data_IF_404912630139
#
_entry.id   IF_404912630139
#
_cell.length_a   1.000
_cell.length_b   1.000
_cell.length_c   1.000
_cell.angle_alpha   90.00
_cell.angle_beta   90.00
_cell.angle_gamma   90.00
#
_symmetry.space_group_name_H-M   'P 1'
#
loop_
_entity.id
_entity.type
_entity.pdbx_description
1 polymer ?
#
# COMPACT_ATOMS: atom_id res chain seq x y z
N UNK A 1 52.93 -7.77 51.40
CA UNK A 1 52.24 -8.09 49.93
C UNK A 1 51.16 -8.41 49.95
N UNK A 2 50.45 -6.89 49.39
CA UNK A 2 48.70 -6.58 48.92
C UNK A 2 48.27 -7.00 47.96
N UNK A 3 47.68 -7.97 47.51
CA UNK A 3 46.83 -8.59 46.10
C UNK A 3 45.73 -7.65 45.83
N UNK A 4 46.22 -6.63 44.71
CA UNK A 4 45.58 -6.25 43.74
C UNK A 4 44.53 -7.31 42.93
N UNK A 5 42.77 -6.99 43.66
CA UNK A 5 41.80 -7.62 42.51
C UNK A 5 41.53 -6.97 42.00
N UNK A 6 41.95 -7.41 40.66
CA UNK A 6 41.22 -6.55 39.74
C UNK A 6 39.36 -7.02 39.12
N UNK A 7 38.73 -6.55 39.31
CA UNK A 7 37.38 -6.29 39.47
C UNK A 7 37.60 -6.34 37.50
N UNK A 8 37.32 -6.70 36.80
CA UNK A 8 36.35 -6.54 35.45
C UNK A 8 35.17 -7.09 35.28
N UNK A 9 34.64 -5.46 35.66
CA UNK A 9 32.90 -4.80 35.27
C UNK A 9 32.64 -5.45 33.82
N UNK A 10 32.23 -6.37 33.06
CA UNK A 10 32.23 -6.20 31.55
C UNK A 10 30.51 -5.83 31.71
N UNK A 11 30.61 -4.34 30.73
CA UNK A 11 29.75 -3.88 31.08
C UNK A 11 28.88 -4.64 29.35
N UNK A 12 28.46 -5.63 29.47
CA UNK A 12 27.13 -5.69 28.55
C UNK A 12 26.31 -4.83 28.12
N UNK A 13 26.80 -3.89 27.14
CA UNK A 13 25.65 -3.37 25.90
C UNK A 13 24.49 -4.23 25.06
N UNK A 14 23.36 -4.53 26.16
CA UNK A 14 22.14 -5.41 25.52
C UNK A 14 21.78 -4.20 24.62
N UNK A 15 22.62 -4.87 23.22
CA UNK A 15 21.90 -4.16 21.91
C UNK A 15 20.45 -4.30 21.88
N UNK A 16 19.33 -4.00 22.20
CA UNK A 16 17.67 -4.41 21.96
C UNK A 16 17.79 -3.91 20.57
N UNK A 17 18.16 -5.05 19.87
CA UNK A 17 17.49 -5.30 18.51
C UNK A 17 16.20 -4.74 18.23
N UNK A 18 15.74 -3.95 18.35
CA UNK A 18 14.15 -3.70 18.22
C UNK A 18 14.02 -3.91 16.58
N UNK A 19 13.59 -4.97 16.90
CA UNK A 19 13.35 -6.34 15.03
C UNK A 19 11.62 -5.38 14.62
N UNK A 20 11.52 -4.75 13.88
CA UNK A 20 10.18 -4.65 13.03
C UNK A 20 9.34 -5.79 12.96
N UNK A 21 8.37 -6.10 13.34
CA UNK A 21 7.70 -6.82 13.56
C UNK A 21 6.70 -7.66 12.07
N UNK A 22 7.50 -8.71 11.47
CA UNK A 22 6.26 -8.72 10.07
C UNK A 22 5.97 -10.30 10.09
N UNK A 23 4.69 -10.18 10.00
CA UNK A 23 3.76 -11.60 10.32
C UNK A 23 2.63 -11.71 9.42
N UNK A 24 1.84 -12.70 8.67
CA UNK A 24 0.96 -13.25 7.81
C UNK A 24 -0.28 -13.19 8.98
N UNK A 25 -1.47 -13.19 8.30
CA UNK A 25 -2.57 -13.12 9.13
C UNK A 25 -3.78 -13.21 7.89
N UNK A 26 -5.05 -13.85 8.46
CA UNK A 26 -6.20 -14.04 7.75
C UNK A 26 -7.41 -13.37 7.93
N UNK A 27 -8.26 -12.58 7.64
CA UNK A 27 -9.79 -12.12 7.88
C UNK A 27 -10.27 -13.22 7.35
N UNK A 28 -11.78 -13.29 7.84
CA UNK A 28 -12.98 -14.04 7.22
C UNK A 28 -13.90 -13.20 6.97
N UNK A 29 -14.05 -12.81 5.72
CA UNK A 29 -15.94 -12.08 6.00
C UNK A 29 -16.98 -12.92 6.15
N UNK A 30 -17.70 -13.38 6.61
CA UNK A 30 -18.73 -14.10 7.01
C UNK A 30 -20.25 -14.10 5.81
N UNK A 31 -20.35 -12.44 5.51
CA UNK A 31 -21.29 -12.19 4.76
C UNK A 31 -21.19 -12.83 3.03
N UNK A 32 -19.67 -12.71 2.64
CA UNK A 32 -19.55 -12.69 1.47
C UNK A 32 -18.55 -14.34 1.06
N UNK A 33 -18.79 -14.95 2.66
CA UNK A 33 -17.81 -16.53 2.29
C UNK A 33 -16.10 -16.27 1.98
N UNK A 34 -15.63 -15.48 2.97
CA UNK A 34 -13.96 -14.80 1.90
C UNK A 34 -13.37 -14.76 2.85
N UNK A 35 -11.99 -15.60 2.50
CA UNK A 35 -10.90 -15.21 3.12
C UNK A 35 -9.91 -14.01 2.50
N UNK A 36 -9.50 -13.01 3.30
CA UNK A 36 -8.73 -12.45 3.06
C UNK A 36 -7.26 -12.34 4.03
N UNK A 37 -6.58 -13.03 3.19
CA UNK A 37 -5.03 -13.32 3.44
C UNK A 37 -4.46 -11.67 3.79
N UNK A 38 -3.61 -11.74 4.94
CA UNK A 38 -2.85 -10.10 4.84
C UNK A 38 -1.25 -10.17 5.12
N UNK A 39 -0.36 -9.78 5.20
CA UNK A 39 1.02 -9.43 5.64
C UNK A 39 0.79 -8.23 6.22
N UNK A 40 1.33 -8.04 7.22
CA UNK A 40 1.28 -7.13 8.42
C UNK A 40 2.91 -6.67 8.69
N UNK A 41 2.80 -5.35 8.83
CA UNK A 41 4.41 -5.06 8.79
C UNK A 41 4.40 -3.71 10.05
N UNK A 42 4.93 -4.16 11.01
CA UNK A 42 4.24 -3.49 12.29
C UNK A 42 6.09 -2.29 12.53
N UNK A 43 5.43 -1.01 13.03
CA UNK A 43 6.73 -0.45 13.13
C UNK A 43 6.90 -0.76 14.46
N UNK A 44 8.48 -0.15 15.30
CA UNK A 44 8.77 -0.49 16.46
C UNK A 44 7.92 0.20 17.69
N UNK A 45 7.51 1.07 17.19
CA UNK A 45 6.51 1.77 18.33
C UNK A 45 5.54 2.42 17.70
N UNK A 46 4.16 1.12 18.25
CA UNK A 46 2.67 1.34 18.13
C UNK A 46 2.16 2.43 19.05
N UNK A 47 0.91 3.23 18.40
CA UNK A 47 0.57 4.53 19.43
C UNK A 47 -0.51 4.95 18.70
N UNK A 48 -0.83 6.06 18.90
CA UNK A 48 -2.25 6.95 18.61
C UNK A 48 -1.85 7.46 17.48
N UNK A 49 -0.78 7.94 16.94
CA UNK A 49 0.18 8.81 15.96
C UNK A 49 0.22 7.98 14.91
N UNK A 50 -0.02 6.70 15.57
CA UNK A 50 1.07 5.74 14.26
C UNK A 50 -0.25 5.58 13.14
N UNK A 51 0.34 5.85 11.58
CA UNK A 51 -0.72 6.20 10.60
C UNK A 51 -0.67 4.65 10.06
N UNK A 52 -2.12 4.18 9.29
CA UNK A 52 -2.34 3.28 8.91
C UNK A 52 -2.01 3.09 7.50
N UNK A 53 -1.61 2.11 6.41
CA UNK A 53 -1.31 2.36 5.12
C UNK A 53 -1.82 1.06 5.16
N UNK A 54 -3.24 0.62 4.41
CA UNK A 54 -3.73 -0.11 3.43
C UNK A 54 -2.86 -0.65 1.89
N UNK A 55 -2.19 -1.48 1.36
CA UNK A 55 -1.40 -2.12 0.58
C UNK A 55 -2.64 -2.63 -0.53
N UNK A 56 -2.34 -2.44 -1.55
CA UNK A 56 -2.99 -3.08 -3.13
C UNK A 56 -2.14 -3.62 -3.55
N UNK A 57 -1.73 -5.02 -3.94
CA UNK A 57 -0.95 -5.85 -5.18
C UNK A 57 -1.43 -5.64 -6.62
N UNK A 58 -0.47 -5.31 -7.60
CA UNK A 58 -0.46 -5.78 -9.07
C UNK A 58 -1.40 -6.76 -9.34
N UNK A 59 -1.63 -7.40 -10.36
CA UNK A 59 -2.56 -8.48 -11.12
C UNK A 59 -1.30 -9.63 -10.94
N UNK A 60 -1.51 -10.95 -10.81
CA UNK A 60 -0.30 -11.95 -11.05
C UNK A 60 -0.63 -13.08 -11.74
N UNK A 61 -2.22 -13.21 -12.26
CA UNK A 61 -2.67 -14.19 -12.81
C UNK A 61 -3.44 -15.08 -11.48
N UNK A 62 -3.55 -15.07 -10.35
CA UNK A 62 -3.70 -15.78 -9.40
C UNK A 62 -2.80 -17.40 -8.65
N UNK A 63 -1.64 -16.45 -9.65
CA UNK A 63 -0.55 -17.62 -8.99
C UNK A 63 -0.36 -18.17 -8.33
N UNK A 64 -0.85 -17.39 -6.82
CA UNK A 64 0.15 -18.03 -5.65
C UNK A 64 -1.13 -16.94 -4.38
N UNK A 65 -1.08 -17.28 -3.30
CA UNK A 65 -1.68 -16.66 -2.12
C UNK A 65 -0.48 -15.63 -1.56
N UNK A 66 0.55 -14.80 -2.47
CA UNK A 66 1.31 -14.22 -1.73
C UNK A 66 1.81 -13.19 -2.11
N UNK A 67 0.98 -12.65 -3.35
CA UNK A 67 1.03 -11.20 -4.25
C UNK A 67 1.01 -10.09 -3.30
N UNK A 68 0.42 -10.08 -2.07
CA UNK A 68 0.55 -9.36 -0.78
C UNK A 68 1.78 -9.03 -0.23
N UNK A 69 3.01 -9.90 -0.27
CA UNK A 69 4.72 -10.33 -0.23
C UNK A 69 5.29 -9.03 -0.98
N UNK A 70 4.47 -9.20 -2.30
CA UNK A 70 5.84 -8.77 -3.23
C UNK A 70 6.20 -7.77 -3.65
N UNK A 71 5.51 -6.54 -2.51
CA UNK A 71 6.64 -5.21 -2.41
C UNK A 71 6.68 -4.83 -1.00
N UNK A 72 7.61 -5.80 -0.43
CA UNK A 72 8.36 -5.95 0.50
C UNK A 72 9.63 -5.10 0.87
N UNK A 73 9.96 -4.04 -0.41
CA UNK A 73 10.87 -3.65 -0.55
C UNK A 73 10.16 -2.53 -0.13
N UNK A 74 9.13 -1.90 -0.36
CA UNK A 74 8.18 -0.93 -0.09
C UNK A 74 7.55 -0.80 1.15
N UNK A 75 7.03 -2.08 1.64
CA UNK A 75 6.11 -1.95 2.80
C UNK A 75 6.61 -1.84 3.94
N UNK A 76 7.96 -2.26 3.83
CA UNK A 76 9.03 -2.59 4.94
C UNK A 76 9.64 -1.25 5.27
N UNK A 77 9.91 -0.59 4.60
CA UNK A 77 10.45 0.85 4.34
C UNK A 77 9.51 1.68 5.32
N UNK A 78 8.20 1.35 4.62
CA UNK A 78 7.03 2.42 5.21
C UNK A 78 6.96 1.54 6.52
N UNK A 79 7.37 0.79 6.70
CA UNK A 79 7.01 0.21 8.70
C UNK A 79 8.27 0.81 9.93
N UNK A 80 9.34 0.77 8.99
CA UNK A 80 10.68 1.73 9.50
C UNK A 80 10.61 3.19 9.53
N UNK A 81 9.60 3.61 8.97
CA UNK A 81 9.31 4.96 8.56
C UNK A 81 8.04 5.53 9.79
N UNK A 82 7.65 4.08 10.66
CA UNK A 82 6.67 4.41 11.87
C UNK A 82 5.37 4.42 11.08
N UNK A 83 4.73 3.34 9.68
CA UNK A 83 3.68 3.60 8.84
C UNK A 83 3.34 2.07 10.00
N UNK A 84 2.03 1.47 10.46
CA UNK A 84 1.65 0.40 10.25
C UNK A 84 0.72 -0.20 8.72
N UNK A 85 1.62 -1.45 7.97
CA UNK A 85 1.28 -1.59 7.12
C UNK A 85 0.21 -2.63 6.99
N UNK A 86 -0.67 -2.81 6.23
CA UNK A 86 -1.41 -4.10 6.02
C UNK A 86 -1.50 -4.40 4.58
N UNK A 87 -1.41 -5.02 3.89
CA UNK A 87 -0.53 -5.45 2.67
C UNK A 87 -2.07 -7.06 2.65
N UNK A 88 -2.99 -6.05 1.84
CA UNK A 88 -3.90 -7.87 1.10
C UNK A 88 -4.11 -7.96 0.07
N UNK A 89 -3.99 -9.74 0.70
CA UNK A 89 -3.90 -10.54 -0.78
C UNK A 89 -5.24 -10.29 -1.54
N UNK A 90 -5.50 -9.76 -2.71
CA UNK A 90 -7.16 -9.58 -3.34
C UNK A 90 -7.51 -10.90 -4.48
N UNK A 91 -6.72 -10.77 -4.65
CA UNK A 91 -6.74 -12.43 -5.88
C UNK A 91 -6.15 -13.99 -4.96
N UNK A 92 -7.13 -14.66 -4.45
CA UNK A 92 -7.10 -16.16 -4.35
C UNK A 92 -7.17 -17.37 -5.74
N UNK A 93 -6.54 -18.08 -5.72
CA UNK A 93 -6.01 -18.77 -6.67
C UNK A 93 -7.19 -19.32 -7.21
N UNK A 94 -9.01 -19.59 -6.81
CA UNK A 94 -9.73 -20.20 -6.92
C UNK A 94 -10.31 -18.58 -7.47
N UNK A 95 -9.77 -17.42 -7.79
CA UNK A 95 -11.13 -16.32 -8.08
C UNK A 95 -11.49 -16.49 -9.36
N UNK A 96 -12.28 -15.89 -10.22
CA UNK A 96 -12.01 -15.82 -11.63
C UNK A 96 -10.65 -14.49 -11.95
N UNK A 97 -10.23 -15.13 -13.17
CA UNK A 97 -9.30 -14.53 -13.66
C UNK A 97 -9.60 -12.86 -13.96
N UNK A 98 -8.60 -12.29 -14.07
CA UNK A 98 -8.89 -10.95 -14.49
C UNK A 98 -9.38 -10.79 -15.95
N UNK A 99 -10.03 -10.30 -16.77
CA UNK A 99 -10.64 -9.94 -17.86
C UNK A 99 -9.36 -9.04 -18.57
N UNK A 100 -8.97 -10.02 -19.95
CA UNK A 100 -7.76 -9.50 -20.52
C UNK A 100 -8.25 -8.79 -22.24
N UNK A 101 -9.64 -8.65 -22.39
CA UNK A 101 -10.26 -8.69 -23.43
C UNK A 101 -11.95 -7.60 -22.95
N UNK A 102 -12.11 -7.24 -23.88
CA UNK A 102 -13.71 -6.09 -23.98
C UNK A 102 -13.44 -4.88 -23.32
N UNK A 103 -14.42 -4.27 -23.17
CA UNK A 103 -14.80 -2.93 -22.33
C UNK A 103 -14.22 -3.19 -21.04
N UNK A 104 -12.89 -2.92 -20.38
CA UNK A 104 -12.22 -2.95 -18.65
C UNK A 104 -12.83 -2.35 -18.05
N UNK A 105 -13.76 -1.38 -17.93
CA UNK A 105 -14.81 -0.55 -17.13
C UNK A 105 -16.02 -1.40 -16.10
N UNK A 106 -16.23 -1.89 -17.58
CA UNK A 106 -17.53 -3.52 -17.46
C UNK A 106 -16.69 -5.08 -17.17
N UNK A 107 -15.75 -5.21 -17.65
CA UNK A 107 -15.27 -6.49 -17.59
C UNK A 107 -14.29 -6.65 -16.26
N UNK A 108 -13.66 -5.73 -15.81
CA UNK A 108 -12.56 -5.62 -14.51
C UNK A 108 -13.99 -5.19 -13.18
N UNK A 109 -14.75 -4.90 -13.32
CA UNK A 109 -15.36 -3.74 -12.27
C UNK A 109 -15.62 -4.93 -11.42
N UNK A 110 -15.92 -6.02 -11.48
CA UNK A 110 -16.22 -6.92 -10.46
C UNK A 110 -15.31 -7.67 -9.97
N UNK A 111 -13.88 -7.59 -10.31
CA UNK A 111 -12.68 -7.63 -9.74
C UNK A 111 -12.37 -6.42 -8.41
N UNK A 112 -12.54 -5.20 -9.07
CA UNK A 112 -12.08 -3.84 -8.42
C UNK A 112 -12.84 -3.34 -7.37
N UNK A 113 -14.24 -4.45 -7.64
CA UNK A 113 -15.33 -4.18 -6.32
C UNK A 113 -15.22 -4.88 -5.37
N UNK A 114 -14.59 -6.32 -5.85
CA UNK A 114 -14.10 -7.03 -5.08
C UNK A 114 -12.83 -6.92 -4.09
N UNK A 115 -12.04 -5.82 -4.76
CA UNK A 115 -11.02 -5.41 -3.75
C UNK A 115 -11.16 -4.74 -2.85
N UNK A 116 -12.38 -3.41 -3.52
CA UNK A 116 -12.46 -2.62 -2.60
C UNK A 116 -13.52 -3.11 -1.70
N UNK A 117 -13.83 -4.06 -1.59
CA UNK A 117 -14.65 -5.02 -0.17
C UNK A 117 -13.48 -5.60 0.51
N UNK A 118 -13.15 -5.86 0.09
CA UNK A 118 -11.86 -6.63 1.23
C UNK A 118 -11.10 -5.35 1.34
N UNK A 119 -10.68 -3.98 1.21
CA UNK A 119 -10.17 -3.13 1.60
C UNK A 119 -11.08 -2.68 2.88
N UNK A 120 -12.72 -2.22 2.59
CA UNK A 120 -13.58 -1.69 3.38
C UNK A 120 -13.86 -2.93 4.49
N UNK A 121 -13.52 -3.87 4.42
CA UNK A 121 -13.76 -4.92 5.42
C UNK A 121 -12.04 -4.90 6.03
N UNK A 122 -11.32 -5.10 5.77
CA UNK A 122 -9.82 -4.99 6.08
C UNK A 122 -10.05 -3.78 7.17
N UNK A 123 -10.38 -2.40 6.90
CA UNK A 123 -10.61 -1.36 7.75
C UNK A 123 -11.19 -1.21 8.57
N UNK A 124 -12.27 -2.08 8.50
CA UNK A 124 -13.68 -2.29 9.65
C UNK A 124 -12.73 -3.49 10.89
N UNK A 125 -12.24 -3.93 10.30
CA UNK A 125 -12.03 -5.11 11.65
C UNK A 125 -10.89 -4.84 12.28
N UNK A 126 -9.71 -3.92 11.72
CA UNK A 126 -8.59 -3.85 12.18
C UNK A 126 -8.73 -2.42 13.08
N UNK A 127 -9.71 -1.25 12.69
CA UNK A 127 -10.45 -0.68 13.64
C UNK A 127 -10.37 -1.34 15.32
N UNK A 128 -11.39 -2.79 14.99
CA UNK A 128 -11.89 -3.34 16.05
C UNK A 128 -10.78 -4.01 16.64
N UNK A 129 -9.55 -4.38 16.13
CA UNK A 129 -8.59 -4.92 16.29
C UNK A 129 -7.35 -4.04 17.49
N UNK A 130 -7.27 -3.51 16.96
CA UNK A 130 -5.92 -1.91 16.90
C UNK A 130 -6.34 -0.53 17.00
N UNK A 131 -7.47 -0.23 17.64
CA UNK A 131 -8.24 0.73 17.84
C UNK A 131 -7.28 1.83 18.29
N UNK A 132 -5.67 1.42 18.59
CA UNK A 132 -4.85 2.39 19.01
C UNK A 132 -4.20 2.77 17.93
N UNK A 133 -4.44 2.57 16.90
CA UNK A 133 -4.12 3.06 15.62
C UNK A 133 -4.48 4.60 15.43
N UNK A 134 -3.51 5.12 14.40
CA UNK A 134 -4.19 6.51 14.08
C UNK A 134 -5.44 6.37 12.70
N UNK A 135 -6.69 5.68 13.07
CA UNK A 135 -7.14 5.41 11.66
C UNK A 135 -7.85 6.90 11.39
N UNK A 136 -7.60 8.14 11.60
CA UNK A 136 -8.55 9.48 11.22
C UNK A 136 -7.28 9.74 10.44
N UNK A 137 -6.28 9.31 9.93
CA UNK A 137 -4.87 9.41 8.89
C UNK A 137 -4.85 8.18 8.08
N UNK A 138 -5.66 7.67 7.73
CA UNK A 138 -5.95 6.24 6.98
C UNK A 138 -5.14 6.76 5.44
N UNK A 139 -4.22 6.40 4.96
CA UNK A 139 -3.85 5.94 3.57
C UNK A 139 -3.84 4.71 3.03
N UNK A 140 -4.04 4.81 1.37
CA UNK A 140 -4.41 3.91 0.78
C UNK A 140 -3.25 3.75 -0.44
N UNK A 141 -2.03 2.71 -0.72
CA UNK A 141 -0.83 2.86 -1.64
C UNK A 141 -1.70 1.36 -2.62
N UNK A 142 -1.66 1.50 -3.72
CA UNK A 142 -1.99 0.70 -4.47
C UNK A 142 -1.07 0.68 -6.38
N UNK A 143 -0.70 -1.14 -6.19
CA UNK A 143 0.07 -0.61 -7.69
C UNK A 143 -0.72 -1.71 -9.16
N UNK A 144 -0.67 -0.87 -10.03
CA UNK A 144 -1.24 -1.87 -11.09
C UNK A 144 -2.99 -1.65 -10.99
N UNK A 145 -3.69 -2.83 -11.14
CA UNK A 145 -4.56 -3.46 -10.52
C UNK A 145 -5.59 -2.99 -9.21
N UNK A 146 -3.99 -2.57 -8.31
CA UNK A 146 -4.97 -2.47 -6.95
C UNK A 146 -4.49 -1.06 -6.93
N UNK A 147 -3.74 -0.56 -7.65
CA UNK A 147 -3.87 1.12 -7.94
C UNK A 147 -5.56 1.25 -8.69
N UNK A 148 -6.23 0.54 -9.39
CA UNK A 148 -7.27 1.30 -9.87
C UNK A 148 -8.22 0.90 -8.83
N UNK A 149 -7.95 -0.49 -7.75
CA UNK A 149 -8.67 -0.57 -6.84
C UNK A 149 -8.75 0.73 -5.75
N UNK A 150 -7.62 1.02 -5.83
CA UNK A 150 -7.16 2.42 -4.82
C UNK A 150 -7.84 3.33 -4.99
N UNK A 151 -8.04 3.65 -6.67
CA UNK A 151 -8.72 4.89 -6.86
C UNK A 151 -10.31 4.87 -6.94
N UNK A 152 -10.24 3.51 -6.92
CA UNK A 152 -12.19 3.19 -6.86
C UNK A 152 -12.78 2.87 -5.76
N UNK A 153 -11.67 2.73 -4.92
CA UNK A 153 -12.15 3.12 -3.24
C UNK A 153 -12.06 4.64 -2.61
N UNK A 154 -11.29 5.39 -3.57
CA UNK A 154 -11.09 6.58 -2.88
C UNK A 154 -12.53 7.71 -3.70
N UNK A 155 -13.10 6.80 -4.74
CA UNK A 155 -14.38 7.68 -5.26
C UNK A 155 -15.42 7.14 -4.78
N UNK A 156 -15.55 6.06 -3.86
CA UNK A 156 -16.34 5.52 -3.11
C UNK A 156 -17.14 6.03 -1.85
N UNK A 157 -15.88 6.06 -1.09
CA UNK A 157 -15.19 6.09 0.32
C UNK A 157 -14.54 7.21 0.56
N UNK A 158 -14.70 8.43 0.43
CA UNK A 158 -13.33 9.85 0.36
C UNK A 158 -13.22 9.86 1.43
N UNK A 159 -14.58 9.99 2.65
CA UNK A 159 -14.54 10.27 4.05
C UNK A 159 -13.33 9.38 5.10
N UNK A 160 -13.32 8.02 4.58
CA UNK A 160 -12.62 7.44 5.26
C UNK A 160 -11.19 6.93 5.30
N UNK A 161 -10.38 7.93 4.43
CA UNK A 161 -8.95 8.04 4.12
C UNK A 161 -8.59 9.27 3.46
N UNK A 162 -7.30 9.92 4.48
CA UNK A 162 -7.18 11.06 3.77
C UNK A 162 -5.78 11.17 2.86
N UNK A 163 -5.03 9.95 1.77
CA UNK A 163 -4.29 10.42 0.94
C UNK A 163 -4.39 8.88 0.18
N UNK A 164 -4.91 9.02 -1.21
CA UNK A 164 -4.73 7.65 -2.08
C UNK A 164 -3.69 7.76 -3.11
N UNK A 165 -3.00 6.74 -3.13
CA UNK A 165 -1.60 6.66 -3.90
C UNK A 165 -1.82 5.44 -4.41
N UNK A 166 -1.27 5.97 -6.14
CA UNK A 166 -1.57 4.77 -6.93
C UNK A 166 -0.22 5.00 -7.51
N UNK A 167 0.12 3.60 -7.86
CA UNK A 167 1.31 3.14 -8.78
C UNK A 167 0.89 2.56 -10.43
N UNK A 168 1.13 3.08 -11.02
CA UNK A 168 0.70 3.01 -12.36
C UNK A 168 -0.43 2.42 -12.64
N UNK A 169 -1.54 3.08 -12.11
CA UNK A 169 -2.86 2.53 -12.47
C UNK A 169 -3.27 2.77 -14.09
N UNK A 170 -4.57 2.20 -14.56
CA UNK A 170 -4.47 2.56 -15.89
C UNK A 170 -5.80 2.42 -16.54
N UNK A 171 -6.85 2.19 -15.30
CA UNK A 171 -8.33 2.12 -15.63
C UNK A 171 -9.32 2.58 -15.23
N UNK A 172 -8.91 3.39 -13.74
CA UNK A 172 -10.18 4.25 -12.83
C UNK A 172 -9.69 5.31 -13.07
N UNK A 173 -10.62 6.03 -13.03
CA UNK A 173 -10.50 7.48 -13.25
C UNK A 173 -10.18 8.27 -11.75
N UNK A 174 -8.79 9.00 -11.45
CA UNK A 174 -8.40 9.36 -10.44
C UNK A 174 -9.68 10.43 -10.37
N UNK A 175 -10.83 10.63 -8.66
CA UNK A 175 -11.49 11.23 -8.83
C UNK A 175 -11.17 12.58 -8.65
N UNK A 176 -11.72 13.79 -9.51
CA UNK A 176 -11.80 15.13 -9.31
C UNK A 176 -12.03 15.96 -8.01
N UNK A 177 -11.64 15.08 -6.86
CA UNK A 177 -12.05 15.97 -5.61
C UNK A 177 -10.68 16.35 -4.49
N UNK A 178 -11.43 17.28 -3.72
CA UNK A 178 -10.32 18.32 -2.93
C UNK A 178 -9.80 17.23 -1.40
N UNK A 179 -10.33 16.29 -1.35
CA UNK A 179 -10.27 14.99 -0.14
C UNK A 179 -10.56 14.02 -0.67
N UNK A 180 -9.96 12.63 -0.73
CA UNK A 180 -8.71 12.67 0.11
C UNK A 180 -7.54 13.47 -1.04
N UNK A 181 -6.17 13.41 -0.44
CA UNK A 181 -5.42 13.66 -1.42
C UNK A 181 -5.08 12.74 -2.10
N UNK A 182 -5.01 12.90 -3.54
CA UNK A 182 -4.82 11.91 -4.67
C UNK A 182 -3.21 12.17 -4.73
N UNK A 183 -2.53 10.93 -5.48
CA UNK A 183 -1.04 11.10 -5.89
C UNK A 183 -1.06 10.03 -6.88
N UNK A 184 0.03 9.92 -8.18
CA UNK A 184 0.01 8.74 -8.44
C UNK A 184 1.95 8.66 -9.14
N UNK A 185 2.69 7.68 -8.88
CA UNK A 185 3.77 7.27 -9.49
C UNK A 185 3.43 6.84 -11.00
N UNK A 186 4.06 7.36 -12.14
CA UNK A 186 3.48 6.84 -13.75
C UNK A 186 5.29 5.98 -13.55
N UNK A 187 5.14 4.79 -14.77
CA UNK A 187 5.71 4.62 -15.51
C UNK A 187 6.62 4.92 -16.34
N UNK A 188 7.64 5.03 -17.43
CA UNK A 188 7.88 5.30 -18.47
C UNK A 188 7.82 4.58 -19.63
N UNK A 189 6.77 2.88 -19.70
CA UNK A 189 6.33 2.28 -20.45
C UNK A 189 4.96 1.70 -20.61
N UNK A 190 4.03 2.69 -20.05
CA UNK A 190 2.95 2.31 -19.80
C UNK A 190 2.01 3.84 -20.07
N UNK A 191 0.43 3.94 -20.73
CA UNK A 191 0.27 5.05 -21.14
C UNK A 191 -1.30 4.28 -20.21
N UNK A 192 -1.80 5.59 -19.58
CA UNK A 192 -3.20 5.10 -19.25
C UNK A 192 -4.72 5.36 -20.19
N UNK A 193 -5.69 4.98 -19.80
CA UNK A 193 -6.84 5.12 -20.62
C UNK A 193 -6.91 6.12 -20.77
N UNK A 194 -7.70 7.24 -21.75
CA UNK A 194 -7.73 8.66 -21.90
C UNK A 194 -8.88 8.93 -20.66
N UNK A 195 -8.28 10.12 -20.08
CA UNK A 195 -9.00 10.98 -18.77
C UNK A 195 -9.19 10.32 -17.39
N UNK A 196 -8.27 9.02 -17.45
CA UNK A 196 -7.79 8.20 -16.41
C UNK A 196 -7.30 9.70 -15.31
N UNK A 197 -5.76 10.16 -15.78
CA UNK A 197 -5.16 10.97 -15.04
C UNK A 197 -5.33 12.45 -15.37
N UNK A 198 -5.22 13.43 -14.35
CA UNK A 198 -6.08 14.79 -14.33
C UNK A 198 -5.39 15.30 -14.87
N UNK A 199 -5.61 16.16 -15.50
CA UNK A 199 -5.13 17.34 -16.61
C UNK A 199 -3.94 18.32 -15.32
N UNK A 200 -3.31 19.17 -15.68
CA UNK A 200 -2.20 20.07 -15.02
C UNK A 200 -3.06 21.17 -14.00
N UNK A 201 -3.74 21.65 -14.49
CA UNK A 201 -5.43 22.51 -14.36
C UNK A 201 -5.83 21.83 -13.29
N UNK A 202 -6.43 20.66 -13.56
CA UNK A 202 -6.86 19.94 -12.40
C UNK A 202 -5.82 19.09 -11.42
N UNK A 203 -4.59 19.12 -11.40
CA UNK A 203 -3.82 18.73 -10.44
C UNK A 203 -3.32 20.20 -9.40
N UNK A 204 -3.68 21.40 -10.29
CA UNK A 204 -3.85 22.75 -9.30
C UNK A 204 -4.96 22.47 -8.35
N UNK A 205 -6.10 22.88 -9.31
CA UNK A 205 -7.65 22.89 -8.74
C UNK A 205 -7.59 21.70 -7.81
N UNK A 206 -7.39 19.89 -7.72
CA UNK A 206 -7.55 19.46 -6.89
C UNK A 206 -6.84 19.36 -5.78
N UNK A 207 -5.56 19.58 -5.83
CA UNK A 207 -4.56 19.36 -5.08
C UNK A 207 -3.76 18.11 -5.65
N UNK A 208 -3.77 17.11 -6.67
CA UNK A 208 -3.51 16.09 -7.07
C UNK A 208 -2.04 16.23 -7.75
N UNK A 209 -1.09 15.14 -7.91
CA UNK A 209 -0.09 15.37 -8.17
C UNK A 209 -0.08 13.65 -8.88
N UNK A 210 1.00 14.30 -10.36
CA UNK A 210 1.45 13.12 -11.22
C UNK A 210 2.63 13.15 -11.34
N UNK A 211 3.24 12.17 -11.45
CA UNK A 211 4.57 12.31 -11.40
C UNK A 211 5.51 11.29 -12.10
N UNK A 212 5.71 11.07 -13.43
CA UNK A 212 6.45 9.99 -14.44
C UNK A 212 7.72 9.72 -13.72
N UNK A 213 8.36 8.58 -13.24
CA UNK A 213 9.77 8.01 -13.07
C UNK A 213 10.62 7.66 -14.47
N UNK A 214 11.74 8.39 -14.65
CA UNK A 214 12.30 7.97 -15.72
C UNK A 214 13.36 7.15 -15.42
N UNK A 215 13.30 5.58 -16.32
CA UNK A 215 13.66 4.57 -16.35
C UNK A 215 13.34 3.66 -15.55
N UNK A 216 11.72 3.80 -14.99
CA UNK A 216 10.76 3.00 -14.06
C UNK A 216 10.13 2.70 -14.74
N UNK A 217 9.90 1.18 -15.44
CA UNK A 217 8.67 0.56 -16.04
C UNK A 217 7.96 0.07 -15.44
N UNK A 218 6.78 -0.22 -15.73
CA UNK A 218 5.02 -0.66 -14.42
C UNK A 218 5.83 -1.95 -13.70
N UNK A 219 6.66 -2.96 -14.27
CA UNK A 219 7.05 -4.27 -13.90
C UNK A 219 8.00 -4.08 -12.96
N UNK A 220 8.70 -2.78 -13.37
CA UNK A 220 10.04 -2.08 -12.12
C UNK A 220 9.62 -1.70 -10.62
N UNK A 221 7.85 -1.27 -10.80
CA UNK A 221 7.21 -1.15 -9.51
C UNK A 221 6.87 -2.10 -8.93
N UNK A 222 7.11 -3.27 -9.08
CA UNK A 222 6.86 -4.52 -8.14
C UNK A 222 8.21 -5.25 -7.85
N UNK A 223 8.57 -6.62 -7.76
CA UNK A 223 9.65 -7.28 -7.48
C UNK A 223 10.95 -7.01 -8.06
N UNK A 224 10.63 -6.91 -9.71
CA UNK A 224 11.55 -6.77 -10.74
C UNK A 224 12.43 -5.55 -10.91
N UNK A 225 12.10 -4.67 -9.99
CA UNK A 225 13.38 -3.23 -9.80
C UNK A 225 14.56 -3.47 -9.39
N UNK A 226 15.25 -3.23 -9.61
CA UNK A 226 16.86 -3.20 -9.24
C UNK A 226 16.51 -2.11 -7.60
N UNK A 227 17.28 -2.26 -7.21
CA UNK A 227 17.96 -1.66 -6.11
C UNK A 227 16.93 -0.25 -5.42
N UNK A 228 18.50 0.95 -6.62
CA UNK A 228 18.26 1.87 -7.05
C UNK A 228 16.86 2.65 -7.26
N UNK A 229 15.78 1.79 -8.19
CA UNK A 229 14.75 2.05 -8.98
C UNK A 229 13.51 1.83 -7.57
N UNK A 230 13.93 0.94 -6.81
CA UNK A 230 12.86 0.62 -5.47
C UNK A 230 13.43 1.92 -4.25
N UNK A 231 14.56 2.54 -4.25
CA UNK A 231 14.75 3.34 -3.67
C UNK A 231 14.15 5.17 -3.96
N UNK A 232 13.77 4.86 -5.30
CA UNK A 232 13.50 5.87 -5.91
C UNK A 232 12.01 6.18 -5.95
N UNK A 233 11.46 4.90 -5.40
CA UNK A 233 10.06 4.68 -5.52
C UNK A 233 9.42 4.78 -3.74
N UNK A 234 10.48 4.68 -3.05
CA UNK A 234 10.38 4.87 -1.54
C UNK A 234 10.11 6.05 -1.45
N UNK A 235 11.44 6.88 -2.04
CA UNK A 235 11.39 8.57 -1.68
C UNK A 235 10.28 9.20 -1.63
N UNK A 236 10.28 8.94 -3.35
CA UNK A 236 8.59 9.33 -4.03
C UNK A 236 7.33 9.35 -2.78
N UNK A 237 7.26 7.41 -2.68
CA UNK A 237 6.18 7.54 -2.09
C UNK A 237 6.18 8.30 -0.81
N UNK A 238 7.26 8.29 -0.17
CA UNK A 238 7.23 9.34 1.32
C UNK A 238 7.42 10.30 1.19
N UNK A 239 7.57 10.89 0.07
CA UNK A 239 7.46 12.25 -0.20
C UNK A 239 6.16 12.78 -0.46
N UNK A 240 5.61 11.84 -0.73
CA UNK A 240 3.59 12.40 -0.74
C UNK A 240 3.39 11.59 0.77
N UNK A 241 3.67 11.14 1.05
CA UNK A 241 2.76 10.94 2.95
C UNK A 241 3.47 11.99 3.36
N UNK A 242 4.34 12.59 3.45
CA UNK A 242 4.84 13.51 4.37
C UNK A 242 4.74 15.16 3.94
N UNK A 243 3.66 14.92 2.43
CA UNK A 243 3.97 16.17 1.82
C UNK A 243 2.46 16.86 2.94
N UNK A 244 2.47 18.24 3.18
CA UNK A 244 1.00 18.89 4.15
C UNK A 244 0.39 19.95 2.69
#
# INVERSE_FOLDING_TARGET
MKKLIIVFVLLLSALSCFSQTEFTTCLFDTSRNRVIPLAVYQPHKVNLKTKVIIFSHGYDGNKNNKSNQTYAYLTRFLSQKGFYVISIQHELVDDPLLAMEGNFMETRMPNWERGVANILFTIQEFKKLKPQLNWNDLILIGHSNGGDMTMLFATRYPELINKAISMDHRRMIMPRIQKPLLYTLRGCDYDTDYGVLPTEKEQEQFRMKVVKLDGVTHSNMGENGTEEQHNLINQYIYGFLTWR
#
